data_IF_456188297145
#
_entry.id   IF_456188297145
#
_cell.length_a   1.000
_cell.length_b   1.000
_cell.length_c   1.000
_cell.angle_alpha   90.00
_cell.angle_beta   90.00
_cell.angle_gamma   90.00
#
_symmetry.space_group_name_H-M   'P 1'
#
loop_
_entity.id
_entity.type
_entity.pdbx_description
1 polymer ?
#
# COMPACT_ATOMS: atom_id res chain seq x y z
N UNK A 1 -1.56 1.65 -22.53
CA UNK A 1 -2.42 2.58 -21.90
C UNK A 1 -3.87 1.54 -21.72
N UNK A 2 -4.65 1.93 -20.49
CA UNK A 2 -5.50 1.13 -19.97
C UNK A 2 -6.94 2.07 -20.67
N UNK A 3 -7.70 0.83 -20.73
CA UNK A 3 -9.33 1.46 -21.14
C UNK A 3 -10.29 1.71 -20.03
N UNK A 4 -9.68 1.01 -18.78
CA UNK A 4 -10.79 0.81 -17.73
C UNK A 4 -10.39 0.32 -16.71
N UNK A 5 -10.90 1.33 -15.45
CA UNK A 5 -10.09 0.56 -13.94
C UNK A 5 -10.86 0.11 -13.39
N UNK A 6 -11.02 -0.96 -12.34
CA UNK A 6 -11.77 -1.03 -11.32
C UNK A 6 -10.83 -0.79 -10.26
N UNK A 7 -11.84 -0.36 -9.13
CA UNK A 7 -11.08 -0.12 -7.58
C UNK A 7 -11.47 -0.70 -6.96
N UNK A 8 -11.53 -1.19 -5.54
CA UNK A 8 -12.08 -1.83 -4.34
C UNK A 8 -11.15 -1.71 -3.37
N UNK A 9 -12.00 -0.99 -2.40
CA UNK A 9 -11.79 -0.65 -0.98
C UNK A 9 -10.77 -0.16 -0.59
N UNK A 10 -10.54 1.16 -1.43
CA UNK A 10 -9.64 2.02 -1.29
C UNK A 10 -10.18 3.71 -1.29
N UNK A 11 -9.74 4.36 -0.08
CA UNK A 11 -9.77 5.54 0.70
C UNK A 11 -11.61 5.99 0.66
N UNK A 12 -11.99 6.83 -0.01
CA UNK A 12 -13.46 6.96 0.05
C UNK A 12 -13.84 5.99 -0.97
N UNK A 13 -13.45 4.91 -1.56
CA UNK A 13 -13.85 4.33 -2.99
C UNK A 13 -14.20 3.10 -2.48
N UNK A 14 -15.73 2.56 -2.30
CA UNK A 14 -15.86 1.13 -1.33
C UNK A 14 -15.70 0.68 -2.98
N UNK A 15 -16.41 0.59 -4.03
CA UNK A 15 -15.95 0.06 -5.67
C UNK A 15 -16.45 1.41 -6.34
N UNK A 16 -15.59 0.89 -7.51
CA UNK A 16 -15.31 1.96 -8.59
C UNK A 16 -15.02 1.30 -9.71
N UNK A 17 -16.50 1.49 -11.00
CA UNK A 17 -15.72 0.85 -12.49
C UNK A 17 -15.85 2.38 -13.40
N UNK A 18 -14.62 2.41 -14.01
CA UNK A 18 -14.73 3.82 -15.20
C UNK A 18 -13.70 2.71 -16.45
N UNK A 19 -14.51 3.58 -17.22
CA UNK A 19 -14.42 2.99 -18.55
C UNK A 19 -14.25 3.98 -19.74
N UNK A 20 -13.90 3.71 -20.68
CA UNK A 20 -13.62 4.26 -21.94
C UNK A 20 -12.79 5.75 -21.80
N UNK A 21 -11.54 5.19 -21.10
CA UNK A 21 -10.60 6.21 -20.75
C UNK A 21 -10.21 6.73 -22.49
N UNK A 22 -10.07 7.71 -22.34
CA UNK A 22 -9.70 8.51 -23.94
C UNK A 22 -8.16 8.97 -23.39
N UNK A 23 -7.31 10.07 -24.56
CA UNK A 23 -6.22 10.54 -24.28
C UNK A 23 -6.35 11.92 -23.11
N UNK A 24 -7.43 12.61 -22.99
CA UNK A 24 -7.80 13.53 -21.96
C UNK A 24 -9.02 12.82 -21.67
N UNK A 25 -9.15 12.76 -19.74
CA UNK A 25 -10.51 12.90 -19.26
C UNK A 25 -10.31 13.50 -17.94
N UNK A 26 -11.89 14.28 -18.05
CA UNK A 26 -12.01 15.03 -16.83
C UNK A 26 -12.65 14.28 -16.22
N UNK A 27 -12.58 14.44 -14.80
CA UNK A 27 -13.11 14.19 -13.59
C UNK A 27 -13.77 15.12 -12.95
N UNK A 28 -15.43 15.56 -13.04
CA UNK A 28 -16.11 16.32 -12.31
C UNK A 28 -17.08 15.69 -11.34
N UNK A 29 -17.01 16.76 -10.40
CA UNK A 29 -18.67 16.51 -9.16
C UNK A 29 -18.29 17.30 -7.78
N UNK A 30 -19.12 17.02 -7.02
CA UNK A 30 -19.12 17.36 -5.88
C UNK A 30 -17.77 16.92 -4.80
N UNK A 31 -17.40 18.31 -3.75
CA UNK A 31 -16.55 17.95 -2.60
C UNK A 31 -16.58 16.59 -2.34
N UNK A 32 -15.42 16.07 -1.98
CA UNK A 32 -15.73 14.78 -1.40
C UNK A 32 -16.20 13.57 -2.25
N UNK A 33 -16.31 13.29 -3.44
CA UNK A 33 -17.08 12.28 -4.14
C UNK A 33 -16.15 11.18 -4.68
N UNK A 34 -14.99 11.38 -4.07
CA UNK A 34 -14.11 10.45 -4.52
C UNK A 34 -13.08 10.91 -5.81
N UNK A 35 -13.10 11.98 -6.30
CA UNK A 35 -12.50 12.43 -7.48
C UNK A 35 -10.97 11.95 -7.07
N UNK A 36 -10.20 12.44 -5.91
CA UNK A 36 -8.55 12.58 -5.99
C UNK A 36 -8.65 10.68 -5.48
N UNK A 37 -9.20 9.99 -4.83
CA UNK A 37 -9.07 8.88 -4.73
C UNK A 37 -9.17 8.39 -5.68
N UNK A 38 -10.16 8.30 -7.25
CA UNK A 38 -9.54 7.93 -8.07
C UNK A 38 -8.12 8.02 -9.17
N UNK A 39 -7.41 9.46 -9.03
CA UNK A 39 -6.45 9.56 -9.75
C UNK A 39 -5.42 9.36 -9.03
N UNK A 40 -5.64 8.78 -7.78
CA UNK A 40 -4.57 8.40 -6.81
C UNK A 40 -4.51 6.92 -6.65
N UNK A 41 -5.78 6.30 -7.42
CA UNK A 41 -5.24 4.70 -7.79
C UNK A 41 -4.80 4.72 -9.40
N UNK A 42 -4.98 6.01 -9.76
CA UNK A 42 -4.58 5.63 -11.38
C UNK A 42 -3.09 5.43 -10.87
N UNK A 43 -2.15 6.52 -10.11
CA UNK A 43 -1.04 7.29 -9.81
C UNK A 43 -0.29 5.50 -9.33
N UNK A 44 -1.03 4.72 -8.39
CA UNK A 44 -1.10 3.75 -7.61
C UNK A 44 -0.30 2.59 -8.85
N UNK A 45 -1.70 2.34 -10.13
CA UNK A 45 -1.39 1.07 -11.32
C UNK A 45 -0.29 1.65 -11.86
N UNK A 46 -0.40 2.82 -12.39
CA UNK A 46 0.47 3.32 -13.43
C UNK A 46 2.12 3.17 -12.67
N UNK A 47 2.25 3.17 -11.30
CA UNK A 47 3.19 2.78 -10.91
C UNK A 47 3.76 1.56 -10.20
N UNK A 48 3.25 0.62 -10.44
CA UNK A 48 2.50 -0.20 -9.91
C UNK A 48 3.99 -1.45 -9.28
N UNK A 49 5.19 -0.77 -10.02
CA UNK A 49 6.73 -1.45 -9.31
C UNK A 49 7.20 -1.21 -8.64
N UNK A 50 6.78 0.24 -8.08
CA UNK A 50 6.91 0.82 -6.83
C UNK A 50 5.91 1.19 -5.94
N UNK A 51 6.35 0.39 -4.67
CA UNK A 51 5.28 -0.15 -3.63
C UNK A 51 5.43 1.34 -2.67
N UNK A 52 6.55 2.03 -2.86
CA UNK A 52 6.68 3.75 -1.95
C UNK A 52 5.57 4.28 -1.95
N UNK A 53 5.20 4.12 -3.49
CA UNK A 53 4.08 5.46 -4.25
C UNK A 53 2.39 5.53 -3.30
N UNK A 54 2.15 4.18 -2.53
CA UNK A 54 1.45 4.02 -1.82
C UNK A 54 1.57 4.89 -0.35
N UNK A 55 2.81 5.07 0.23
CA UNK A 55 3.11 5.93 1.11
C UNK A 55 3.42 7.36 0.21
N UNK A 56 3.62 7.52 -0.17
CA UNK A 56 3.98 9.16 -1.03
C UNK A 56 2.37 9.31 -1.11
N UNK A 57 1.32 8.82 -1.79
CA UNK A 57 -0.06 9.90 -1.41
C UNK A 57 -0.66 9.83 -0.17
N UNK A 58 0.24 9.46 0.97
CA UNK A 58 -0.41 9.90 2.09
C UNK A 58 0.06 10.83 2.67
N UNK A 59 1.86 11.04 2.17
CA UNK A 59 2.56 12.32 2.27
C UNK A 59 1.85 13.25 1.59
N UNK A 60 1.48 13.23 0.76
CA UNK A 60 0.66 14.16 -0.21
C UNK A 60 -0.20 14.71 0.57
N UNK A 61 -1.26 14.26 1.16
CA UNK A 61 -1.91 14.65 2.02
C UNK A 61 -1.96 14.92 3.27
N UNK A 62 -0.52 15.30 3.53
CA UNK A 62 -0.03 15.61 5.46
C UNK A 62 -0.49 14.77 6.31
N UNK A 63 -0.76 13.77 6.04
CA UNK A 63 -0.87 12.22 7.07
C UNK A 63 0.42 12.68 8.20
N UNK A 64 0.55 12.68 9.53
CA UNK A 64 1.57 12.66 9.99
C UNK A 64 2.36 11.04 9.55
N UNK A 65 3.75 10.97 9.19
CA UNK A 65 4.31 9.41 8.63
C UNK A 65 4.58 8.90 10.37
N UNK A 66 4.42 8.88 11.57
CA UNK A 66 5.19 8.57 12.66
C UNK A 66 3.77 6.96 13.17
N UNK A 67 2.99 7.21 12.54
CA UNK A 67 1.75 6.03 13.67
C UNK A 67 0.63 4.93 12.85
N UNK A 68 1.33 3.88 13.37
CA UNK A 68 0.63 2.97 12.63
C UNK A 68 -1.11 3.38 11.82
N UNK A 69 -1.54 4.06 12.44
CA UNK A 69 -2.76 4.56 12.15
C UNK A 69 -2.70 4.99 10.72
N UNK A 70 -1.78 5.82 10.39
CA UNK A 70 -1.35 6.27 8.83
C UNK A 70 -1.18 5.36 8.02
N UNK A 71 -1.20 3.82 7.82
CA UNK A 71 -1.25 3.05 7.17
C UNK A 71 -2.96 2.44 6.74
N UNK A 72 -3.79 3.16 8.03
CA UNK A 72 -5.07 3.04 7.66
C UNK A 72 -5.59 3.91 6.63
N UNK A 73 -5.18 5.24 6.23
CA UNK A 73 -5.91 5.56 5.77
C UNK A 73 -5.89 5.31 4.08
N UNK A 74 -5.36 4.60 3.53
CA UNK A 74 -5.38 4.31 2.32
C UNK A 74 -6.47 3.44 2.38
N UNK A 75 -6.70 2.38 3.19
CA UNK A 75 -7.86 1.58 3.62
C UNK A 75 -9.70 2.25 3.23
N UNK A 76 -10.10 1.34 2.61
CA UNK A 76 -11.71 2.54 2.82
C UNK A 76 -12.47 2.02 3.83
N UNK A 77 -12.81 3.02 4.57
CA UNK A 77 -13.53 3.14 5.92
C UNK A 77 -12.07 2.71 7.36
N UNK A 78 -11.15 3.24 6.97
CA UNK A 78 -9.93 2.96 7.78
C UNK A 78 -10.10 0.95 8.15
N UNK A 79 -10.49 0.11 7.34
CA UNK A 79 -10.50 -1.53 7.36
C UNK A 79 -9.62 -1.89 6.78
N UNK A 80 -8.45 -2.55 7.62
CA UNK A 80 -7.61 -3.18 7.07
C UNK A 80 -7.56 -4.72 7.05
N UNK A 81 -8.58 -5.02 7.30
CA UNK A 81 -9.34 -6.33 7.43
C UNK A 81 -9.37 -7.31 5.68
N UNK A 82 -9.75 -5.91 4.61
CA UNK A 82 -10.25 -6.00 3.25
C UNK A 82 -8.92 -5.80 2.52
N UNK A 83 -8.38 -6.35 1.68
CA UNK A 83 -7.34 -5.97 0.48
C UNK A 83 -7.99 -4.79 -0.17
N UNK A 84 -6.84 -3.49 -0.58
CA UNK A 84 -7.54 -3.13 -1.79
C UNK A 84 -6.73 -3.88 -3.14
N UNK A 85 -7.96 -3.31 -3.93
CA UNK A 85 -8.16 -4.18 -5.29
C UNK A 85 -7.99 -3.07 -6.29
N UNK A 86 -6.86 -2.93 -7.21
CA UNK A 86 -6.73 -1.86 -8.52
C UNK A 86 -6.16 -2.21 -9.73
N UNK A 87 -7.42 -3.04 -10.60
CA UNK A 87 -6.81 -3.43 -11.79
C UNK A 87 -7.36 -2.74 -13.11
N UNK A 88 -6.57 -2.96 -14.13
CA UNK A 88 -7.08 -1.76 -15.52
C UNK A 88 -6.82 -2.96 -16.10
N UNK A 89 -7.60 -2.90 -17.23
CA UNK A 89 -7.57 -3.75 -18.56
C UNK A 89 -7.33 -2.73 -19.93
N UNK A 90 -7.02 -3.15 -21.03
CA UNK A 90 -6.41 -2.14 -22.00
C UNK A 90 -5.37 -3.02 -23.17
N UNK A 91 -4.55 -2.23 -23.42
CA UNK A 91 -3.14 -3.04 -24.04
C UNK A 91 -2.24 -3.76 -23.27
N UNK A 92 -2.19 -3.32 -21.96
CA UNK A 92 -1.49 -4.08 -20.90
C UNK A 92 -2.97 -4.08 -19.94
N UNK A 93 -2.78 -5.40 -19.07
CA UNK A 93 -3.55 -5.95 -18.28
C UNK A 93 -2.54 -6.02 -16.90
N UNK A 94 -3.17 -5.01 -16.24
CA UNK A 94 -2.41 -4.84 -14.66
C UNK A 94 -3.41 -5.30 -13.42
N UNK A 95 -3.41 -5.71 -12.12
CA UNK A 95 -3.46 -5.84 -10.73
C UNK A 95 -2.39 -5.59 -9.96
N UNK A 96 -3.36 -4.38 -8.91
CA UNK A 96 -2.42 -4.61 -7.50
C UNK A 96 -3.19 -4.95 -6.64
N UNK A 97 -3.05 -5.29 -5.63
CA UNK A 97 -3.18 -6.01 -4.32
C UNK A 97 -2.45 -5.39 -3.12
N UNK A 98 -3.33 -5.15 -2.17
CA UNK A 98 -2.44 -4.20 -1.26
C UNK A 98 -3.55 -4.82 -0.02
N UNK A 99 -2.30 -5.32 0.97
CA UNK A 99 -2.66 -6.19 2.03
C UNK A 99 -2.73 -4.74 3.49
N UNK A 100 -2.87 -4.70 4.50
CA UNK A 100 -1.75 -4.71 5.24
C UNK A 100 -1.64 -5.90 6.22
N UNK A 101 -0.70 -5.87 7.27
CA UNK A 101 0.28 -7.15 8.03
C UNK A 101 0.21 -6.41 9.14
N UNK A 102 0.71 -7.34 10.00
CA UNK A 102 1.30 -7.20 11.30
C UNK A 102 1.76 -8.45 11.72
N UNK A 103 3.11 -8.45 12.59
CA UNK A 103 3.47 -9.67 13.26
C UNK A 103 4.10 -9.53 14.23
N UNK A 104 3.83 -9.80 15.05
CA UNK A 104 4.67 -10.05 16.46
C UNK A 104 5.79 -11.10 16.33
N UNK A 105 7.28 -10.08 16.45
CA UNK A 105 8.73 -10.45 16.49
C UNK A 105 9.04 -10.76 18.38
N UNK A 106 8.99 -12.34 18.83
CA UNK A 106 9.65 -11.56 20.44
C UNK A 106 11.08 -11.80 20.32
N UNK A 107 11.49 -10.91 20.57
CA UNK A 107 13.28 -11.16 20.82
C UNK A 107 13.45 -11.15 22.07
N UNK A 108 13.75 -11.98 22.47
CA UNK A 108 14.87 -12.40 24.05
C UNK A 108 16.57 -11.56 23.80
N UNK A 109 16.33 -10.42 24.50
CA UNK A 109 17.48 -9.82 25.35
C UNK A 109 17.70 -10.15 25.86
N UNK A 110 19.21 -10.53 26.43
CA UNK A 110 19.86 -10.51 27.67
C UNK A 110 20.36 -9.07 28.58
N UNK A 111 19.58 -8.69 29.56
CA UNK A 111 19.56 -7.11 29.90
C UNK A 111 21.35 -7.22 30.32
N UNK A 112 21.77 -5.68 29.77
CA UNK A 112 23.32 -5.69 30.06
C UNK A 112 23.46 -5.10 31.67
N UNK A 113 22.40 -4.96 32.01
CA UNK A 113 22.35 -4.05 33.49
C UNK A 113 22.73 -5.33 34.62
N UNK A 114 21.60 -6.36 34.10
CA UNK A 114 21.14 -7.94 34.61
C UNK A 114 20.96 -8.94 34.42
N UNK A 115 22.33 -9.61 33.86
CA UNK A 115 22.73 -10.55 33.26
C UNK A 115 21.68 -11.67 33.43
N UNK A 116 21.26 -12.30 34.48
CA UNK A 116 20.45 -13.22 34.42
C UNK A 116 18.60 -12.81 34.71
N UNK A 117 18.23 -11.97 33.97
CA UNK A 117 17.10 -11.52 33.11
C UNK A 117 17.12 -11.62 32.06
N UNK A 118 15.79 -12.55 31.41
CA UNK A 118 15.59 -12.04 30.44
C UNK A 118 14.48 -11.53 30.06
N UNK A 119 14.80 -10.07 29.43
CA UNK A 119 13.51 -9.44 29.02
C UNK A 119 12.38 -10.04 27.66
N UNK A 120 11.89 -10.20 27.75
CA UNK A 120 10.90 -10.77 26.01
C UNK A 120 9.91 -9.37 26.12
N UNK A 121 11.19 -8.67 24.93
CA UNK A 121 10.75 -7.22 24.08
C UNK A 121 9.92 -7.68 23.01
N UNK A 122 8.48 -7.89 22.87
CA UNK A 122 7.74 -8.09 22.09
C UNK A 122 7.72 -7.00 21.30
N UNK A 123 7.97 -6.81 19.93
CA UNK A 123 7.68 -5.43 18.65
C UNK A 123 7.30 -6.47 17.67
N UNK A 124 5.92 -5.32 17.74
CA UNK A 124 4.87 -5.35 16.74
C UNK A 124 5.71 -4.78 15.71
N UNK A 125 5.41 -5.58 14.66
CA UNK A 125 5.91 -5.10 12.97
C UNK A 125 5.25 -4.94 12.34
N UNK A 126 4.53 -4.43 11.40
CA UNK A 126 3.04 -3.58 10.91
C UNK A 126 3.66 -3.25 9.59
N UNK A 127 3.08 -3.18 8.11
CA UNK A 127 2.96 -2.88 7.15
C UNK A 127 2.16 -3.02 6.28
N UNK A 128 2.81 -2.96 4.87
CA UNK A 128 1.49 -2.95 3.49
C UNK A 128 2.74 -4.30 3.13
N UNK A 129 1.39 -5.57 2.71
CA UNK A 129 2.36 -6.07 1.23
C UNK A 129 2.00 -5.97 -0.10
N UNK A 130 2.23 -5.62 -1.40
CA UNK A 130 2.04 -5.23 -2.50
C UNK A 130 2.40 -7.22 -3.19
N UNK A 131 1.22 -7.42 -3.88
CA UNK A 131 0.95 -7.99 -4.90
C UNK A 131 0.98 -7.53 -6.14
N UNK A 132 1.91 -7.36 -7.44
CA UNK A 132 1.56 -6.98 -8.75
C UNK A 132 1.30 -8.05 -9.50
N UNK A 133 0.49 -7.43 -10.72
CA UNK A 133 0.89 -8.23 -12.11
C UNK A 133 0.70 -7.28 -13.01
N UNK A 134 1.46 -7.68 -14.19
CA UNK A 134 1.66 -6.85 -15.42
C UNK A 134 1.57 -7.92 -16.48
N UNK A 135 0.43 -8.28 -17.01
CA UNK A 135 -0.35 -9.19 -18.18
C UNK A 135 0.83 -10.72 -17.51
N UNK A 136 1.47 -11.37 -17.97
CA UNK A 136 1.59 -13.04 -17.09
C UNK A 136 3.36 -12.40 -16.41
N UNK A 137 3.15 -11.41 -15.77
CA UNK A 137 4.67 -11.07 -14.66
C UNK A 137 4.09 -10.99 -13.13
N UNK A 138 4.71 -11.11 -12.20
CA UNK A 138 3.98 -11.39 -11.29
C UNK A 138 5.39 -10.46 -9.93
N UNK A 139 4.92 -9.28 -9.25
CA UNK A 139 5.55 -9.18 -8.40
C UNK A 139 5.35 -8.84 -6.81
N UNK A 140 6.04 -9.16 -5.82
CA UNK A 140 5.17 -9.28 -4.32
C UNK A 140 6.22 -8.23 -3.69
N UNK A 141 6.25 -7.02 -2.66
CA UNK A 141 6.84 -6.56 -1.82
C UNK A 141 6.35 -6.47 -1.14
N UNK A 142 6.98 -6.03 0.02
CA UNK A 142 6.68 -5.59 1.45
C UNK A 142 7.29 -4.44 1.91
N UNK A 143 6.62 -3.58 2.42
CA UNK A 143 6.87 -2.21 3.05
C UNK A 143 6.70 -2.51 4.27
N UNK A 144 7.40 -2.44 5.42
CA UNK A 144 7.41 -2.86 7.28
C UNK A 144 7.71 -1.10 7.90
N UNK A 145 7.38 -1.01 8.60
CA UNK A 145 7.43 0.18 9.57
C UNK A 145 7.91 -0.06 10.88
N UNK A 146 9.08 0.60 11.40
CA UNK A 146 10.06 0.34 12.65
C UNK A 146 9.48 1.03 13.26
N UNK A 147 8.72 0.91 14.67
CA UNK A 147 8.17 1.67 15.77
C UNK A 147 9.41 2.44 16.29
N UNK A 148 10.90 1.98 16.22
CA UNK A 148 11.77 2.94 16.56
C UNK A 148 12.15 4.00 15.96
N UNK A 149 12.31 3.82 14.35
CA UNK A 149 12.47 4.74 13.60
C UNK A 149 11.34 4.71 12.50
N UNK A 150 10.00 5.54 12.13
CA UNK A 150 9.43 5.36 11.41
C UNK A 150 9.57 5.88 10.39
N UNK A 151 10.90 6.43 9.81
CA UNK A 151 11.67 6.90 8.44
C UNK A 151 12.08 6.01 7.97
N UNK A 152 12.43 4.33 8.43
CA UNK A 152 13.18 4.01 8.31
C UNK A 152 11.97 2.94 7.17
N UNK A 153 11.30 2.83 6.01
CA UNK A 153 11.02 2.22 5.16
C UNK A 153 12.28 1.03 4.84
N UNK A 154 12.06 -0.52 5.21
CA UNK A 154 12.59 -1.17 4.92
C UNK A 154 12.00 -1.89 3.61
N UNK A 155 12.47 -2.01 2.69
CA UNK A 155 11.95 -2.46 1.49
C UNK A 155 12.59 -3.55 0.98
N UNK A 156 11.98 -4.75 1.92
CA UNK A 156 12.36 -6.00 0.83
C UNK A 156 11.83 -5.96 -0.81
N UNK A 157 12.57 -5.49 -1.52
CA UNK A 157 12.42 -6.39 -2.65
C UNK A 157 12.91 -7.35 -3.23
N UNK A 158 11.94 -8.18 -3.34
CA UNK A 158 11.95 -9.63 -4.12
C UNK A 158 13.03 -9.88 -4.63
N UNK A 159 14.33 -10.61 -4.08
CA UNK A 159 15.16 -10.88 -4.99
C UNK A 159 15.23 -11.79 -6.17
N UNK A 160 16.23 -10.85 -7.19
CA UNK A 160 15.92 -11.96 -8.44
C UNK A 160 14.78 -11.15 -9.70
N UNK A 161 15.23 -10.30 -10.37
CA UNK A 161 14.93 -9.99 -11.79
C UNK A 161 15.61 -10.87 -12.67
N UNK A 162 16.07 -11.93 -12.73
CA UNK A 162 16.13 -12.64 -14.04
C UNK A 162 15.89 -12.40 -15.21
N UNK A 163 16.15 -11.57 -15.94
CA UNK A 163 16.16 -11.38 -17.30
C UNK A 163 15.41 -12.56 -18.19
#
# INVERSE_FOLDING_TARGET
>A
MFNQIEINSFRGISHAFVKDFGQINLFFGKNNCGKSSLLEAIFLISGISNPSLAFNINFVREYDKTRLGDLSFVFHDLKTDRPIVIQTKGREERKLDISFFESEESTIKLDSKTPNMLSNIKKSNYGLKFSAKVDNRSFNSQITLDDNNPRNLINKLPGDYTE
#
